data_IF_135552715111
#
_entry.id   IF_135552715111
#
_cell.length_a   1.000
_cell.length_b   1.000
_cell.length_c   1.000
_cell.angle_alpha   90.00
_cell.angle_beta   90.00
_cell.angle_gamma   90.00
#
_symmetry.space_group_name_H-M   'P 1'
#
loop_
_entity.id
_entity.type
_entity.pdbx_description
1 polymer ?
#
# COMPACT_ATOMS: atom_id res chain seq x y z
N UNK A 1 21.90 -15.41 63.67
CA UNK A 1 21.08 -16.04 62.81
C UNK A 1 21.01 -14.87 61.40
N UNK A 2 21.33 -15.80 60.01
CA UNK A 2 21.40 -15.03 59.21
C UNK A 2 20.08 -14.67 58.19
N UNK A 3 19.88 -13.36 57.71
CA UNK A 3 18.62 -13.13 57.30
C UNK A 3 18.80 -13.62 55.45
N UNK A 4 17.91 -14.69 54.64
CA UNK A 4 18.01 -14.31 53.91
C UNK A 4 16.81 -14.31 53.39
N UNK A 5 16.41 -12.77 52.71
CA UNK A 5 15.31 -12.32 51.95
C UNK A 5 15.56 -11.10 51.03
N UNK A 6 16.27 -10.74 50.09
CA UNK A 6 16.34 -9.67 48.94
C UNK A 6 16.90 -10.46 48.34
N UNK A 7 17.64 -11.68 47.67
CA UNK A 7 17.83 -11.65 46.74
C UNK A 7 16.81 -12.43 45.47
N UNK A 8 15.57 -12.97 45.89
CA UNK A 8 14.82 -13.69 44.86
C UNK A 8 13.64 -12.71 44.76
N UNK A 9 13.47 -11.77 44.99
CA UNK A 9 12.40 -10.73 44.73
C UNK A 9 13.31 -9.94 43.70
N UNK A 10 14.48 -9.73 43.81
CA UNK A 10 15.28 -9.03 42.71
C UNK A 10 15.40 -9.81 41.54
N UNK A 11 15.66 -10.90 41.05
CA UNK A 11 14.94 -11.92 40.17
C UNK A 11 13.74 -12.19 39.35
N UNK A 12 12.64 -11.61 40.56
CA UNK A 12 11.50 -12.11 40.25
C UNK A 12 10.77 -10.51 39.31
N UNK A 13 11.56 -9.61 40.14
CA UNK A 13 11.32 -8.16 38.93
C UNK A 13 11.99 -7.98 38.11
N UNK A 14 13.13 -8.53 37.48
CA UNK A 14 13.75 -8.42 36.70
C UNK A 14 13.38 -9.26 35.48
N UNK A 15 12.52 -10.97 35.57
CA UNK A 15 11.98 -11.34 34.89
C UNK A 15 10.47 -11.37 34.29
N UNK A 16 9.60 -10.38 34.90
CA UNK A 16 8.38 -9.85 34.96
C UNK A 16 8.76 -8.60 33.91
N UNK A 17 10.06 -8.16 33.89
CA UNK A 17 10.22 -6.48 32.89
C UNK A 17 10.89 -6.86 31.63
N UNK A 18 11.37 -8.55 31.71
CA UNK A 18 11.82 -9.38 30.74
C UNK A 18 10.21 -9.48 29.99
N UNK A 19 9.57 -10.73 30.52
CA UNK A 19 8.03 -10.70 30.09
C UNK A 19 7.14 -9.86 29.59
N UNK A 20 7.25 -8.78 30.48
CA UNK A 20 6.60 -7.32 29.33
C UNK A 20 6.96 -6.85 28.49
N UNK A 21 8.25 -6.90 28.13
CA UNK A 21 8.70 -6.58 26.94
C UNK A 21 8.27 -7.45 25.81
N UNK A 22 8.59 -8.76 26.03
CA UNK A 22 8.34 -9.57 25.16
C UNK A 22 6.40 -9.27 24.36
N UNK A 23 5.64 -9.29 24.95
CA UNK A 23 4.25 -8.99 24.97
C UNK A 23 4.24 -7.42 23.75
N UNK A 24 5.01 -6.83 23.78
CA UNK A 24 4.36 -5.39 23.07
C UNK A 24 5.44 -5.75 21.89
N UNK A 25 5.64 -6.91 21.43
CA UNK A 25 6.56 -6.75 20.04
C UNK A 25 6.01 -8.34 19.49
N UNK A 26 4.82 -8.44 19.76
CA UNK A 26 3.58 -9.23 18.29
C UNK A 26 2.67 -9.15 17.76
N UNK A 27 2.63 -7.70 17.42
CA UNK A 27 1.22 -6.80 16.95
C UNK A 27 1.37 -7.40 15.12
N UNK A 28 0.96 -8.79 15.10
CA UNK A 28 1.33 -9.53 13.76
C UNK A 28 0.42 -8.32 12.86
N UNK A 29 1.38 -8.58 11.58
CA UNK A 29 0.75 -7.62 10.29
C UNK A 29 0.26 -8.77 9.27
N UNK A 30 -1.00 -8.66 9.18
CA UNK A 30 -1.76 -9.80 8.24
C UNK A 30 -1.53 -9.09 6.80
N UNK A 31 -1.06 -9.24 5.52
CA UNK A 31 -1.70 -8.55 4.60
C UNK A 31 -2.41 -9.75 3.42
N UNK A 32 -3.42 -9.38 3.04
CA UNK A 32 -3.68 -10.18 2.12
C UNK A 32 -3.80 -9.59 0.73
N UNK A 33 -3.53 -10.49 -0.16
CA UNK A 33 -2.95 -9.99 -1.54
C UNK A 33 -4.82 -9.79 -2.47
N UNK A 34 -5.14 -8.92 -3.07
CA UNK A 34 -6.60 -8.68 -3.39
C UNK A 34 -6.30 -8.87 -4.93
N UNK A 35 -5.65 -8.09 -6.23
CA UNK A 35 -5.67 -8.06 -7.14
C UNK A 35 -4.03 -7.41 -7.53
N UNK A 36 -3.69 -8.50 -8.31
CA UNK A 36 -2.45 -7.88 -9.34
C UNK A 36 -2.14 -7.57 -10.67
N UNK A 37 -1.87 -6.53 -11.29
CA UNK A 37 -1.57 -6.44 -12.86
C UNK A 37 -0.30 -6.05 -13.15
N UNK A 38 -0.17 -6.64 -14.21
CA UNK A 38 0.98 -6.10 -15.29
C UNK A 38 0.61 -4.80 -16.29
N UNK A 39 1.18 -3.41 -16.28
CA UNK A 39 0.66 -2.39 -17.26
C UNK A 39 1.33 -2.06 -18.47
N UNK A 40 0.64 -1.59 -19.49
CA UNK A 40 1.29 -2.17 -20.59
C UNK A 40 1.79 -0.94 -21.41
N UNK A 41 2.57 0.24 -20.55
CA UNK A 41 3.29 1.51 -21.15
C UNK A 41 4.86 1.00 -20.73
N UNK A 42 5.43 2.02 -21.65
CA UNK A 42 7.11 1.59 -22.25
C UNK A 42 7.91 1.00 -20.75
N UNK A 43 7.31 1.77 -19.21
CA UNK A 43 8.29 1.85 -18.76
C UNK A 43 6.84 0.99 -17.01
N UNK A 44 6.46 -0.74 -17.90
CA UNK A 44 5.92 -1.42 -17.33
C UNK A 44 6.09 -1.58 -15.85
N UNK A 45 4.92 -1.78 -15.26
CA UNK A 45 5.11 -1.79 -13.85
C UNK A 45 4.30 -3.17 -13.39
N UNK A 46 4.25 -4.21 -12.16
CA UNK A 46 3.24 -4.77 -11.60
C UNK A 46 3.07 -3.79 -10.57
N UNK A 47 1.75 -3.38 -10.74
CA UNK A 47 0.66 -3.00 -9.39
C UNK A 47 -0.14 -4.54 -8.64
N UNK A 48 -0.01 -4.33 -7.13
CA UNK A 48 -0.51 -4.67 -6.43
C UNK A 48 -1.40 -4.20 -5.56
N UNK A 49 -2.75 -4.69 -5.42
CA UNK A 49 -3.81 -4.38 -4.56
C UNK A 49 -3.54 -5.18 -3.47
N UNK A 50 -3.28 -4.66 -2.03
CA UNK A 50 -3.50 -5.86 -0.97
C UNK A 50 -4.38 -4.75 0.22
N UNK A 51 -5.08 -5.66 1.14
CA UNK A 51 -5.82 -5.33 2.77
C UNK A 51 -4.25 -5.69 3.19
N UNK A 52 -4.36 -4.84 4.84
CA UNK A 52 -2.97 -4.76 5.43
C UNK A 52 -3.75 -4.33 6.45
N UNK A 53 -3.77 -5.74 7.41
CA UNK A 53 -4.23 -5.56 9.07
C UNK A 53 -3.49 -5.38 10.28
N UNK A 54 -3.41 -4.35 11.17
CA UNK A 54 -2.38 -4.49 12.46
C UNK A 54 -3.25 -4.11 13.19
N UNK A 55 -3.35 -4.59 14.68
CA UNK A 55 -4.51 -4.98 15.36
C UNK A 55 -5.54 -4.38 15.55
N UNK A 56 -5.77 -3.14 15.49
CA UNK A 56 -7.10 -2.29 15.37
C UNK A 56 -7.18 -1.32 13.76
N UNK A 57 -5.70 -1.48 13.41
CA UNK A 57 -6.18 -0.51 12.03
C UNK A 57 -5.92 -1.56 10.64
N UNK A 58 -6.58 -1.24 9.55
CA UNK A 58 -7.03 -1.36 8.43
C UNK A 58 -6.96 -0.65 7.60
N UNK A 59 -5.97 -1.17 6.42
CA UNK A 59 -5.58 -0.10 5.50
C UNK A 59 -5.37 -0.88 4.02
N UNK A 60 -6.25 0.16 2.84
CA UNK A 60 -5.44 -0.88 1.61
C UNK A 60 -4.26 -0.70 1.20
N UNK A 61 -3.04 -1.15 0.50
CA UNK A 61 -1.90 -0.86 0.10
C UNK A 61 -1.76 -0.77 -1.58
N UNK A 62 -1.31 -0.36 -1.96
CA UNK A 62 -1.13 -0.19 -3.04
C UNK A 62 0.50 -0.40 -3.44
N UNK A 63 1.17 -1.38 -3.94
CA UNK A 63 2.47 -1.74 -4.40
C UNK A 63 2.76 -1.38 -5.50
N UNK A 64 3.63 -0.87 -6.34
CA UNK A 64 3.77 -0.78 -7.83
C UNK A 64 5.89 -1.27 -7.55
N UNK A 65 5.85 -1.66 -9.08
CA UNK A 65 7.52 -2.08 -9.13
C UNK A 65 7.53 -1.80 -10.69
N UNK A 66 8.46 -1.09 -11.14
CA UNK A 66 8.88 -1.24 -12.63
C UNK A 66 9.56 -2.67 -12.72
N UNK A 67 9.73 -2.54 -14.20
CA UNK A 67 10.79 -3.42 -14.67
C UNK A 67 12.40 -2.87 -14.88
N UNK A 68 13.08 -3.26 -14.90
CA UNK A 68 14.37 -2.78 -14.91
C UNK A 68 14.70 -2.51 -16.39
N UNK A 69 15.37 -1.52 -17.33
CA UNK A 69 15.79 -1.67 -18.63
C UNK A 69 16.49 -0.67 -18.32
N UNK A 70 17.27 -0.60 -19.58
CA UNK A 70 18.45 0.34 -20.41
C UNK A 70 17.86 2.10 -19.96
N UNK A 71 16.43 2.25 -19.56
CA UNK A 71 16.19 3.35 -19.62
C UNK A 71 15.44 3.74 -18.64
N UNK A 72 15.12 2.35 -17.29
CA UNK A 72 14.17 2.39 -15.87
C UNK A 72 14.81 1.63 -15.11
N UNK A 73 15.47 2.23 -14.03
CA UNK A 73 16.00 1.95 -12.87
C UNK A 73 14.80 1.13 -12.39
N UNK A 74 15.42 0.50 -11.12
CA UNK A 74 14.51 -0.54 -10.06
C UNK A 74 13.45 0.44 -9.39
N UNK A 75 12.76 0.93 -9.64
CA UNK A 75 11.77 1.42 -8.60
C UNK A 75 10.35 0.72 -7.89
N UNK A 76 10.04 0.87 -6.96
CA UNK A 76 9.01 0.77 -5.87
C UNK A 76 8.50 1.42 -5.27
N UNK A 77 7.13 1.47 -5.42
CA UNK A 77 6.00 2.28 -4.79
C UNK A 77 5.70 2.00 -3.81
N UNK A 78 4.85 2.54 -2.82
CA UNK A 78 3.83 2.35 -1.56
C UNK A 78 3.15 3.04 -1.40
N UNK A 79 1.94 3.20 -2.02
CA UNK A 79 0.81 3.84 -1.02
C UNK A 79 -0.14 3.41 -0.15
N UNK A 80 -0.59 3.96 1.18
CA UNK A 80 -1.48 3.45 2.02
C UNK A 80 -2.76 4.14 2.08
N UNK A 81 -3.69 3.91 1.80
CA UNK A 81 -5.15 4.06 1.40
C UNK A 81 -5.78 4.12 3.06
N UNK A 82 -6.48 4.81 3.65
CA UNK A 82 -7.26 4.25 4.77
C UNK A 82 -8.87 3.73 3.87
N UNK A 83 -9.97 3.03 4.58
CA UNK A 83 -10.93 2.30 4.23
C UNK A 83 -12.02 3.19 3.11
N UNK A 84 -12.05 4.71 3.88
CA UNK A 84 -12.42 5.67 3.34
C UNK A 84 -11.59 6.56 1.87
N UNK A 85 -10.48 6.86 2.37
CA UNK A 85 -9.23 6.87 0.57
C UNK A 85 -9.88 5.83 0.14
N UNK A 86 -10.01 4.29 -0.04
CA UNK A 86 -10.47 3.30 -0.90
C UNK A 86 -11.48 3.03 -1.64
N UNK A 87 -12.73 4.07 -0.69
CA UNK A 87 -13.86 3.90 -1.14
C UNK A 87 -13.86 5.26 -2.20
N UNK A 88 -13.29 6.40 -1.95
CA UNK A 88 -13.58 7.58 -2.32
C UNK A 88 -12.25 6.97 -3.60
N UNK A 89 -11.40 6.43 -3.95
CA UNK A 89 -10.82 5.86 -5.02
C UNK A 89 -11.54 4.86 -5.86
N UNK A 90 -12.43 4.71 -5.41
CA UNK A 90 -13.39 3.27 -6.27
C UNK A 90 -14.65 3.95 -6.90
N UNK A 91 -14.94 4.73 -6.00
CA UNK A 91 -16.27 5.26 -6.37
C UNK A 91 -15.93 6.50 -7.60
N UNK A 92 -14.65 7.07 -7.33
CA UNK A 92 -13.95 8.31 -8.41
C UNK A 92 -13.65 7.13 -9.57
N UNK A 93 -13.26 6.34 -9.80
CA UNK A 93 -12.60 4.97 -10.50
C UNK A 93 -13.94 4.30 -11.69
N UNK A 94 -14.98 4.62 -10.93
CA UNK A 94 -16.54 4.06 -11.10
C UNK A 94 -17.32 5.01 -11.93
N UNK A 95 -16.89 5.91 -11.96
CA UNK A 95 -17.46 7.54 -12.48
C UNK A 95 -16.77 8.27 -12.96
N UNK A 96 -16.04 7.68 -13.85
CA UNK A 96 -14.52 8.67 -14.57
C UNK A 96 -15.47 8.17 -15.94
N UNK A 97 -15.64 9.00 -16.64
CA UNK A 97 -15.95 9.11 -18.14
C UNK A 97 -14.87 9.25 -18.87
N UNK A 98 -14.89 8.97 -20.02
CA UNK A 98 -13.72 9.19 -21.25
C UNK A 98 -14.20 10.91 -21.82
N UNK A 99 -12.87 11.72 -21.76
CA UNK A 99 -12.15 12.89 -21.90
C UNK A 99 -12.47 13.43 -20.65
N UNK A 100 -12.57 12.89 -19.34
CA UNK A 100 -13.17 13.79 -18.11
C UNK A 100 -11.22 13.41 -17.56
N UNK A 101 -11.25 14.35 -16.12
CA UNK A 101 -10.38 14.50 -15.60
C UNK A 101 -11.19 14.77 -14.05
N UNK A 102 -11.22 13.63 -12.91
CA UNK A 102 -10.97 13.96 -11.67
C UNK A 102 -9.48 13.86 -10.80
N UNK A 103 -9.58 14.90 -10.07
CA UNK A 103 -8.37 15.35 -8.99
C UNK A 103 -8.58 15.79 -7.82
N UNK A 104 -7.88 15.04 -6.38
CA UNK A 104 -7.88 14.97 -5.06
C UNK A 104 -6.57 15.15 -4.67
N UNK A 105 -6.53 15.82 -3.30
CA UNK A 105 -5.38 15.91 -2.62
C UNK A 105 -4.81 14.23 -2.58
N UNK A 106 -5.13 13.30 -2.70
CA UNK A 106 -4.75 11.83 -3.24
C UNK A 106 -4.29 11.23 -4.22
N UNK A 107 -4.89 11.74 -5.24
CA UNK A 107 -5.10 11.16 -6.33
C UNK A 107 -5.49 11.58 -7.65
N UNK A 108 -5.11 11.90 -9.06
CA UNK A 108 -5.51 11.90 -9.63
C UNK A 108 -6.09 11.00 -11.17
N UNK A 109 -6.62 11.15 -11.52
CA UNK A 109 -7.40 10.40 -12.52
C UNK A 109 -8.18 11.04 -13.82
N UNK A 110 -6.88 10.81 -14.67
CA UNK A 110 -7.21 11.22 -16.52
C UNK A 110 -7.77 10.27 -17.61
N UNK A 111 -8.51 10.21 -17.90
CA UNK A 111 -9.11 9.17 -19.02
C UNK A 111 -9.51 10.30 -20.32
N UNK A 112 -8.93 9.53 -21.18
CA UNK A 112 -8.02 9.95 -22.87
C UNK A 112 -7.86 8.89 -23.41
N UNK A 113 -8.53 8.88 -24.62
CA UNK A 113 -8.23 7.80 -25.89
C UNK A 113 -8.07 6.60 -25.50
N UNK A 114 -9.33 5.95 -24.56
CA UNK A 114 -9.19 4.61 -23.90
C UNK A 114 -8.25 4.25 -23.02
N UNK A 115 -7.77 5.01 -22.32
CA UNK A 115 -6.91 5.00 -21.83
C UNK A 115 -6.80 6.07 -20.10
N UNK A 116 -7.09 5.21 -19.35
CA UNK A 116 -6.89 5.88 -17.65
C UNK A 116 -5.34 5.92 -17.00
N UNK A 117 -4.91 7.23 -16.89
CA UNK A 117 -4.26 7.92 -16.31
C UNK A 117 -4.54 7.80 -14.55
N UNK A 118 -3.67 6.97 -13.72
CA UNK A 118 -3.94 6.96 -12.69
C UNK A 118 -2.46 7.11 -11.98
N UNK A 119 -2.91 8.40 -11.36
CA UNK A 119 -1.25 9.34 -10.43
C UNK A 119 -2.05 9.17 -9.00
N UNK A 120 -1.32 8.45 -7.92
CA UNK A 120 -1.29 8.79 -6.86
C UNK A 120 0.16 9.74 -6.35
N UNK A 121 -0.59 11.03 -5.42
CA UNK A 121 0.40 12.18 -5.22
C UNK A 121 1.04 11.73 -3.90
N UNK A 122 0.74 10.69 -2.80
CA UNK A 122 1.63 10.65 -1.94
C UNK A 122 1.54 9.00 -1.64
N UNK A 123 3.13 8.62 -2.73
CA UNK A 123 3.67 7.61 -2.49
C UNK A 123 4.97 7.54 -1.79
N UNK A 124 5.34 6.11 -1.25
CA UNK A 124 6.90 6.49 -0.73
C UNK A 124 7.77 5.57 -1.95
N UNK A 125 8.81 5.73 -2.38
CA UNK A 125 9.84 5.11 -3.03
C UNK A 125 10.52 4.75 -1.76
N UNK A 126 10.60 3.03 -2.16
CA UNK A 126 11.36 2.42 -1.61
C UNK A 126 12.04 1.32 -1.70
N UNK A 127 13.09 1.69 -3.16
CA UNK A 127 14.01 1.26 -3.69
C UNK A 127 15.26 2.17 -2.92
N UNK A 128 16.40 1.30 -2.85
CA UNK A 128 17.67 1.90 -2.29
C UNK A 128 18.33 2.69 -3.61
N UNK A 129 18.16 4.03 -3.44
CA UNK A 129 18.81 4.96 -4.83
C UNK A 129 20.00 5.39 -4.27
N UNK A 130 21.13 5.35 -5.05
CA UNK A 130 22.22 6.32 -4.68
C UNK A 130 21.95 7.52 -4.62
N UNK A 131 22.45 8.46 -3.68
CA UNK A 131 21.58 9.91 -3.49
C UNK A 131 21.96 10.50 -4.40
N UNK A 132 23.45 10.35 -5.29
CA UNK A 132 23.76 10.75 -6.72
C UNK A 132 22.68 11.02 -7.90
N UNK A 133 21.96 9.93 -8.00
CA UNK A 133 21.52 9.60 -8.88
C UNK A 133 19.86 9.85 -8.63
N UNK A 134 19.16 10.35 -8.05
CA UNK A 134 17.66 10.80 -8.34
C UNK A 134 17.55 10.93 -9.93
N UNK A 135 16.75 9.75 -10.28
CA UNK A 135 16.20 9.86 -11.58
C UNK A 135 14.86 10.40 -12.22
N UNK A 136 14.64 10.64 -13.07
CA UNK A 136 13.09 11.46 -12.62
C UNK A 136 12.23 10.59 -13.13
N UNK A 137 12.41 9.35 -13.30
CA UNK A 137 11.41 8.33 -13.10
C UNK A 137 10.87 7.95 -11.40
N UNK A 138 11.59 8.46 -10.52
CA UNK A 138 11.65 8.12 -9.03
C UNK A 138 11.08 9.58 -8.36
N UNK A 139 10.32 9.80 -9.16
CA UNK A 139 9.24 10.83 -8.80
C UNK A 139 8.08 10.15 -7.48
N UNK A 140 8.49 10.38 -6.38
CA UNK A 140 7.68 10.84 -5.18
C UNK A 140 5.86 10.07 -5.21
N UNK A 141 5.75 10.13 -6.74
CA UNK A 141 4.27 9.50 -7.57
C UNK A 141 4.30 8.60 -8.14
N UNK A 142 3.37 7.51 -7.65
CA UNK A 142 3.14 6.27 -8.66
C UNK A 142 2.21 6.74 -9.56
N UNK A 143 2.32 6.76 -10.55
CA UNK A 143 1.50 6.97 -11.82
C UNK A 143 1.71 5.59 -12.41
N UNK A 144 0.60 5.01 -13.21
CA UNK A 144 0.42 4.31 -14.33
C UNK A 144 -0.71 4.36 -15.03
N UNK A 145 -0.72 3.48 -16.55
CA UNK A 145 -1.84 3.25 -16.99
C UNK A 145 -2.91 2.80 -17.01
N UNK A 146 -3.98 3.11 -17.03
CA UNK A 146 -5.28 1.34 -17.36
C UNK A 146 -6.03 1.57 -18.50
N UNK A 147 -5.91 0.46 -19.38
CA UNK A 147 -7.06 0.17 -20.22
C UNK A 147 -8.57 0.16 -20.17
N UNK A 148 -9.63 0.95 -21.09
CA UNK A 148 -10.89 0.35 -20.48
C UNK A 148 -11.24 -1.23 -20.40
N UNK A 149 -10.30 -2.06 -20.99
CA UNK A 149 -11.28 -3.91 -21.09
C UNK A 149 -10.35 -4.05 -19.78
N UNK A 150 -9.33 -3.47 -18.78
CA UNK A 150 -8.89 -3.50 -17.75
C UNK A 150 -10.00 -2.90 -16.23
N UNK A 151 -9.76 -1.77 -16.27
CA UNK A 151 -10.68 -1.14 -15.60
C UNK A 151 -12.02 -1.95 -14.86
N UNK A 152 -13.05 -2.35 -15.35
CA UNK A 152 -14.44 -2.54 -15.16
C UNK A 152 -13.59 -4.13 -14.45
N UNK A 153 -12.87 -5.17 -14.77
CA UNK A 153 -12.04 -6.26 -13.67
C UNK A 153 -11.68 -5.71 -12.87
N UNK A 154 -11.28 -4.59 -12.70
CA UNK A 154 -10.70 -4.25 -11.62
C UNK A 154 -11.75 -3.58 -10.73
N UNK A 155 -12.42 -2.97 -10.70
CA UNK A 155 -13.35 -2.28 -9.73
C UNK A 155 -13.93 -3.42 -9.23
N UNK A 156 -14.21 -4.37 -9.81
CA UNK A 156 -14.92 -5.58 -9.50
C UNK A 156 -13.83 -6.14 -8.24
N UNK A 157 -13.17 -6.75 -8.51
CA UNK A 157 -12.09 -7.27 -7.95
C UNK A 157 -12.31 -6.40 -6.61
N UNK A 158 -11.80 -4.95 -6.33
CA UNK A 158 -11.69 -4.24 -5.71
C UNK A 158 -12.65 -4.27 -4.51
N UNK A 159 -14.06 -4.02 -5.35
CA UNK A 159 -15.61 -3.62 -4.53
C UNK A 159 -16.12 -5.04 -3.94
N UNK A 160 -15.28 -6.29 -4.75
CA UNK A 160 -15.85 -7.49 -4.11
C UNK A 160 -15.09 -7.77 -2.65
N UNK A 161 -13.97 -7.37 -2.47
CA UNK A 161 -13.13 -7.15 -1.59
C UNK A 161 -13.63 -6.64 -0.22
N UNK A 162 -14.00 -4.93 -0.78
CA UNK A 162 -14.03 -4.37 0.00
C UNK A 162 -15.46 -4.47 0.69
N UNK A 163 -16.88 -5.16 -0.34
CA UNK A 163 -17.59 -5.49 0.47
C UNK A 163 -17.59 -6.78 1.51
N UNK A 164 -16.95 -7.68 1.26
CA UNK A 164 -16.50 -8.47 2.23
C UNK A 164 -15.64 -8.46 3.34
N UNK A 165 -15.10 -6.82 3.80
CA UNK A 165 -14.62 -6.45 4.37
C UNK A 165 -15.77 -5.85 5.56
N UNK A 166 -16.62 -4.77 4.82
CA UNK A 166 -17.52 -4.50 5.71
C UNK A 166 -18.63 -5.36 6.11
N UNK A 167 -18.69 -6.48 5.69
CA UNK A 167 -19.78 -7.51 6.26
C UNK A 167 -19.09 -7.91 6.68
N UNK A 168 -17.81 -8.10 7.55
CA UNK A 168 -17.05 -9.31 8.63
C UNK A 168 -16.98 -8.00 9.93
N UNK A 169 -17.30 -6.73 10.13
CA UNK A 169 -17.18 -5.71 10.94
C UNK A 169 -18.50 -5.51 11.87
#
# INVERSE_FOLDING_TARGET
MAKPKNIFMKKMSLLLAIISSISLFSQEIITKEIFTLQTKEKNSKTILFSSQERSQDFYYIIKAKNETSKDFSKCKWLSRLSVGDFMYFLDALASIEEGSTFECSLFLLKYKNNKLNIKFNKTKCTSEHKTHYFQKSCNRSLNFVLYESQIKDIINKLQENLDNHLVKK
#
